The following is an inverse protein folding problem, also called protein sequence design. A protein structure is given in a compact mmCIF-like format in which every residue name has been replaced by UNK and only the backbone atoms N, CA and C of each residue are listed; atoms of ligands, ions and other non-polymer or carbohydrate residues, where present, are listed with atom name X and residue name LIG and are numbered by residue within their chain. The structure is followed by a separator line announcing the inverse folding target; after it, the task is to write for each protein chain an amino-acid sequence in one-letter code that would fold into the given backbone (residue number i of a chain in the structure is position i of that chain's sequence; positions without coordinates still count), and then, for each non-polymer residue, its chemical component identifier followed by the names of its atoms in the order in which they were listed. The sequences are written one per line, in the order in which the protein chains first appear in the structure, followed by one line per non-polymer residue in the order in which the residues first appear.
data_IF_793658665748
#
_entry.id   IF_793658665748
#
_cell.length_a   1.000
_cell.length_b   1.000
_cell.length_c   1.000
_cell.angle_alpha   90.00
_cell.angle_beta   90.00
_cell.angle_gamma   90.00
#
_symmetry.space_group_name_H-M   'P 1'
#
loop_
_entity.id
_entity.type
_entity.pdbx_description
1 polymer ?
#
# COMPACT_ATOMS: atom_id res chain seq x y z
N UNK A 1 -15.95 -2.63 -9.64
CA UNK A 1 -14.40 -2.41 -9.63
C UNK A 1 -14.58 -2.95 -7.86
N UNK A 2 -13.04 -3.46 -7.52
CA UNK A 2 -13.16 -3.84 -6.22
C UNK A 2 -12.09 -2.86 -5.70
N UNK A 3 -11.51 -3.16 -4.74
CA UNK A 3 -10.63 -2.14 -3.84
C UNK A 3 -9.26 -2.58 -4.31
N UNK A 4 -9.26 -3.64 -4.56
CA UNK A 4 -8.21 -4.42 -5.35
C UNK A 4 -7.77 -3.33 -6.62
N UNK A 5 -8.78 -3.45 -7.70
CA UNK A 5 -8.41 -2.98 -8.63
C UNK A 5 -8.32 -1.39 -8.56
N UNK A 6 -9.03 -1.09 -7.52
CA UNK A 6 -8.76 0.60 -7.42
C UNK A 6 -7.12 0.83 -7.06
N UNK A 7 -6.64 -0.26 -6.00
CA UNK A 7 -5.31 -0.09 -5.21
C UNK A 7 -4.42 -0.08 -6.93
N UNK A 8 -4.75 -1.57 -7.89
CA UNK A 8 -4.00 -1.44 -9.06
C UNK A 8 -3.81 -0.48 -9.95
N UNK A 9 -5.12 0.34 -10.45
CA UNK A 9 -4.87 1.69 -10.94
C UNK A 9 -4.12 2.42 -10.41
N UNK A 10 -4.53 3.27 -8.98
CA UNK A 10 -3.44 4.18 -8.25
C UNK A 10 -2.20 3.87 -8.61
N UNK A 11 -1.77 2.63 -8.13
CA UNK A 11 -0.63 2.08 -8.32
C UNK A 11 0.12 2.60 -9.78
N UNK A 12 -0.76 2.27 -11.08
CA UNK A 12 -0.06 2.47 -12.20
C UNK A 12 0.07 3.98 -12.79
N UNK A 13 -1.22 4.81 -12.09
CA UNK A 13 -1.08 6.29 -11.52
C UNK A 13 0.13 6.76 -11.21
N UNK A 14 0.70 6.04 -10.16
CA UNK A 14 1.60 6.75 -9.29
C UNK A 14 2.83 5.91 -9.38
N UNK A 15 3.13 5.23 -10.53
CA UNK A 15 4.53 4.34 -10.42
C UNK A 15 5.63 5.01 -10.91
N UNK A 16 5.53 6.25 -11.27
CA UNK A 16 6.92 7.08 -11.75
C UNK A 16 7.66 7.91 -10.58
N UNK A 17 6.33 8.09 -9.99
CA UNK A 17 6.91 8.72 -8.43
C UNK A 17 7.26 7.92 -7.32
N UNK A 18 6.60 6.59 -7.21
CA UNK A 18 7.06 5.88 -6.15
C UNK A 18 8.72 4.98 -7.11
N UNK A 19 8.69 4.62 -7.79
CA UNK A 19 9.85 3.97 -8.76
C UNK A 19 11.04 5.43 -8.52
N UNK A 20 10.80 6.41 -8.21
CA UNK A 20 11.96 7.22 -8.20
C UNK A 20 12.50 7.42 -6.52
N UNK A 21 11.38 7.05 -5.71
CA UNK A 21 11.58 7.15 -4.06
C UNK A 21 12.65 5.89 -3.60
N UNK A 22 11.96 4.43 -4.22
CA UNK A 22 12.52 3.73 -3.55
C UNK A 22 12.05 2.54 -5.17
N UNK A 23 12.44 1.02 -4.07
CA UNK A 23 11.74 -0.27 -5.63
C UNK A 23 10.43 -0.61 -4.92
N UNK A 24 9.74 -0.71 -6.47
CA UNK A 24 7.85 -0.79 -5.78
C UNK A 24 8.12 -2.37 -6.40
N UNK A 25 7.04 -3.27 -5.17
CA UNK A 25 7.04 -4.06 -5.97
C UNK A 25 5.31 -4.29 -5.45
N UNK A 26 4.43 -4.63 -6.54
CA UNK A 26 3.06 -5.06 -6.04
C UNK A 26 2.68 -6.47 -6.45
N UNK A 27 2.21 -7.29 -6.27
CA UNK A 27 1.96 -8.50 -5.65
C UNK A 27 0.04 -8.54 -5.62
N UNK A 28 -0.57 -9.31 -6.45
CA UNK A 28 -1.75 -9.57 -6.68
C UNK A 28 -1.68 -11.20 -6.06
N UNK A 29 -2.81 -11.44 -4.96
CA UNK A 29 -2.86 -12.41 -4.67
C UNK A 29 -4.15 -13.71 -5.59
N UNK A 30 -3.74 -14.75 -5.32
CA UNK A 30 -5.21 -15.69 -6.17
C UNK A 30 -6.36 -15.07 -6.51
N UNK A 31 -7.49 -14.93 -7.17
CA UNK A 31 -9.02 -14.54 -7.24
C UNK A 31 -9.93 -15.90 -6.66
N UNK A 32 -9.26 -16.91 -6.72
CA UNK A 32 -9.96 -18.25 -6.44
C UNK A 32 -10.21 -18.34 -5.29
N UNK A 33 -9.59 -17.43 -4.14
CA UNK A 33 -10.06 -17.78 -2.95
C UNK A 33 -10.51 -17.03 -2.31
N UNK A 34 -11.46 -17.34 -0.82
CA UNK A 34 -12.53 -16.87 -0.32
C UNK A 34 -12.38 -15.23 0.14
N UNK A 35 -11.04 -14.99 0.17
CA UNK A 35 -10.28 -13.75 0.19
C UNK A 35 -9.04 -12.95 -0.15
N UNK A 36 -9.63 -12.66 -1.60
CA UNK A 36 -8.22 -12.40 -2.39
C UNK A 36 -7.64 -10.90 -1.53
N UNK A 37 -6.72 -11.18 -1.76
CA UNK A 37 -5.61 -9.59 -1.58
C UNK A 37 -4.24 -9.43 -2.39
N UNK A 38 -3.86 -8.13 -2.13
CA UNK A 38 -3.12 -7.45 -2.75
C UNK A 38 -2.11 -6.57 -2.05
N UNK A 39 -1.13 -6.69 -2.37
CA UNK A 39 0.21 -6.16 -1.38
C UNK A 39 0.89 -5.33 -2.59
N UNK A 40 1.40 -3.97 -1.58
CA UNK A 40 2.47 -3.02 -2.49
C UNK A 40 3.38 -2.84 -1.23
N UNK A 41 4.84 -2.89 -1.82
CA UNK A 41 5.85 -2.66 -0.98
C UNK A 41 6.88 -1.82 -1.65
N UNK A 42 6.90 -0.78 -0.90
CA UNK A 42 8.22 0.28 -1.47
C UNK A 42 9.20 0.22 -0.60
N UNK A 43 10.21 -0.20 -1.17
CA UNK A 43 11.62 -0.19 -0.32
C UNK A 43 12.52 1.30 -0.51
N UNK A 44 12.67 2.01 0.56
CA UNK A 44 13.20 2.76 0.66
C UNK A 44 15.08 2.56 1.05
N UNK A 45 16.08 3.29 1.14
CA UNK A 45 17.25 3.05 1.83
C UNK A 45 17.11 2.47 3.12
N UNK A 46 16.28 3.28 4.12
CA UNK A 46 16.63 2.62 5.14
C UNK A 46 15.40 1.78 5.94
N UNK A 47 13.75 1.58 5.52
CA UNK A 47 12.73 1.36 5.81
C UNK A 47 11.38 0.91 4.29
N UNK A 48 10.99 0.10 4.71
CA UNK A 48 10.55 -0.26 3.73
C UNK A 48 8.96 -0.10 4.57
N UNK A 49 8.05 0.49 3.11
CA UNK A 49 6.75 0.50 3.43
C UNK A 49 5.57 0.11 2.86
N UNK A 50 4.76 -0.60 3.26
CA UNK A 50 3.84 -2.15 2.75
C UNK A 50 2.52 -1.80 2.85
N UNK A 51 1.76 -1.79 2.38
CA UNK A 51 0.44 -1.96 2.73
C UNK A 51 -0.18 -3.69 1.90
N UNK A 52 -1.12 -4.42 2.54
CA UNK A 52 -1.74 -5.35 2.54
C UNK A 52 -2.95 -4.57 2.54
N UNK A 53 -3.78 -5.50 1.55
CA UNK A 53 -5.23 -4.86 1.29
C UNK A 53 -5.98 -6.31 1.00
N UNK A 54 -7.44 -6.48 1.50
CA UNK A 54 -8.17 -7.86 1.34
C UNK A 54 -9.39 -7.13 0.34
N UNK A 55 -10.15 -8.06 -0.20
CA UNK A 55 -11.55 -7.57 -1.15
C UNK A 55 -12.75 -7.45 0.40
N UNK A 56 -12.53 -7.43 1.50
CA UNK A 56 -13.22 -7.70 2.64
C UNK A 56 -13.57 -6.28 2.84
N UNK A 57 -12.45 -5.40 2.73
CA UNK A 57 -11.79 -4.05 2.97
C UNK A 57 -10.62 -4.02 4.10
N UNK A 58 -10.31 -5.07 4.71
CA UNK A 58 -9.01 -5.19 5.77
C UNK A 58 -7.73 -4.44 5.22
N UNK A 59 -7.33 -4.07 5.69
CA UNK A 59 -6.11 -3.39 4.97
C UNK A 59 -5.38 -3.57 6.60
N UNK A 60 -3.98 -3.44 6.34
CA UNK A 60 -2.81 -3.42 7.11
C UNK A 60 -1.72 -2.66 6.61
N UNK A 61 -1.25 -1.60 6.85
CA UNK A 61 -0.13 -0.73 6.36
C UNK A 61 0.92 -0.47 7.39
N UNK A 62 1.86 -0.88 7.11
CA UNK A 62 3.28 -1.17 7.53
C UNK A 62 4.51 0.01 7.25
N UNK A 63 4.79 0.43 8.21
CA UNK A 63 5.80 2.05 7.99
C UNK A 63 6.82 1.77 9.19
N UNK A 64 7.68 3.23 8.78
CA UNK A 64 8.48 3.44 10.07
C UNK A 64 10.14 2.92 9.63
N UNK A 65 11.03 3.36 10.66
CA UNK A 65 12.43 2.73 10.59
C UNK A 65 12.25 1.15 10.91
N UNK A 66 13.78 0.38 10.69
CA UNK A 66 13.60 -0.98 10.76
C UNK A 66 13.72 -1.50 12.27
N UNK A 67 14.24 -0.16 13.30
CA UNK A 67 14.41 -1.13 14.29
C UNK A 67 13.45 -0.42 15.02
N UNK A 68 12.06 0.15 14.46
CA UNK A 68 11.01 0.78 14.99
C UNK A 68 9.59 0.78 14.16
N UNK A 69 9.67 -0.57 13.61
CA UNK A 69 8.29 -0.33 12.70
C UNK A 69 7.19 -0.13 13.31
N UNK A 70 6.55 0.48 12.53
CA UNK A 70 4.69 1.04 13.22
C UNK A 70 3.69 -0.36 12.07
N UNK A 71 2.55 -0.49 12.72
CA UNK A 71 1.91 -1.34 11.63
C UNK A 71 0.75 -0.95 12.29
N UNK A 72 -0.12 -0.41 10.73
CA UNK A 72 -1.66 -0.19 11.60
C UNK A 72 -2.40 -1.04 10.60
N UNK A 73 -3.48 -1.63 11.81
CA UNK A 73 -4.85 -2.25 11.14
C UNK A 73 -5.84 -0.87 10.46
N UNK A 74 -6.40 -1.07 9.17
CA UNK A 74 -7.35 -0.21 9.20
C UNK A 74 -8.48 -0.22 8.13
N UNK A 75 -9.77 -0.27 8.35
CA UNK A 75 -10.67 -1.25 7.72
C UNK A 75 -11.42 0.07 6.79
N UNK A 76 -11.81 -0.40 5.55
CA UNK A 76 -12.07 0.27 4.03
C UNK A 76 -13.32 -0.03 4.18
N UNK A 77 -14.30 1.13 4.38
CA UNK A 77 -15.29 1.22 4.04
C UNK A 77 -15.94 1.85 3.21
N UNK A 78 -15.44 2.60 2.21
CA UNK A 78 -15.47 3.65 1.14
C UNK A 78 -14.01 3.33 0.32
N UNK A 79 -14.80 3.84 -0.78
CA UNK A 79 -13.69 4.08 -1.98
C UNK A 79 -12.39 5.80 -0.98
N UNK A 80 -13.17 6.87 -0.50
CA UNK A 80 -12.64 7.94 -0.55
C UNK A 80 -11.69 7.11 0.82
N UNK A 81 -11.53 6.36 1.66
CA UNK A 81 -11.35 5.90 3.13
C UNK A 81 -9.66 5.40 2.34
N UNK A 82 -10.02 4.26 1.24
CA UNK A 82 -8.94 3.99 0.55
C UNK A 82 -8.07 4.77 -0.05
N UNK A 83 -8.42 6.12 -0.60
CA UNK A 83 -8.00 7.23 -1.55
C UNK A 83 -6.85 7.67 0.12
N UNK A 84 -7.67 8.37 0.77
CA UNK A 84 -6.79 8.49 2.27
C UNK A 84 -5.72 7.77 2.03
N UNK A 85 -5.41 6.28 2.41
CA UNK A 85 -4.94 5.48 3.02
C UNK A 85 -3.87 5.41 2.11
N UNK A 86 -4.16 5.73 0.50
CA UNK A 86 -3.31 5.43 -0.14
C UNK A 86 -2.41 6.84 -0.20
N UNK A 87 -2.85 8.41 0.08
CA UNK A 87 -2.47 9.15 0.11
C UNK A 87 -1.31 9.75 1.46
N UNK A 88 -1.94 8.73 2.62
CA UNK A 88 -1.14 8.78 3.00
C UNK A 88 0.07 7.87 3.50
N UNK A 89 0.16 6.81 2.47
CA UNK A 89 0.84 5.40 2.27
C UNK A 89 1.62 6.77 0.96
N UNK A 90 1.75 7.65 -0.03
CA UNK A 90 2.62 8.00 -0.66
C UNK A 90 3.53 9.41 0.20
N UNK A 91 2.43 10.18 1.23
CA UNK A 91 3.48 11.09 2.03
C UNK A 91 4.32 10.07 2.59
N UNK A 92 4.59 9.33 3.40
CA UNK A 92 4.90 8.28 4.27
C UNK A 92 6.25 7.37 3.08
N UNK A 93 6.42 7.68 2.01
CA UNK A 93 7.36 7.28 0.73
C UNK A 93 8.09 8.44 0.63
N UNK A 94 7.50 9.62 0.41
CA UNK A 94 8.03 10.76 -0.16
C UNK A 94 8.46 11.22 1.44
N UNK A 95 8.21 11.21 2.21
CA UNK A 95 8.55 11.90 3.39
C UNK A 95 10.00 11.03 4.10
N UNK A 96 9.97 9.60 3.78
CA UNK A 96 11.22 8.62 3.94
C UNK A 96 12.18 9.19 3.31
N UNK A 97 12.46 9.98 2.04
CA UNK A 97 13.50 10.51 1.82
C UNK A 97 14.10 11.88 2.08
N UNK A 98 13.70 12.42 2.94
CA UNK A 98 14.28 13.50 3.62
C UNK A 98 15.34 13.34 4.51
#
# INVERSE_FOLDING_TARGET
MTDLDRLADWIAAHSAELEQVGAVRFTRGPEDVSNPSASLVVGLADVDVELLLWTTGEAEFNYGASDDPVFEHVEIESPEELDALLRRLLEAVVGGQS
#
